data_IF_348505231575
#
_entry.id   IF_348505231575
#
_cell.length_a   1.000
_cell.length_b   1.000
_cell.length_c   1.000
_cell.angle_alpha   90.00
_cell.angle_beta   90.00
_cell.angle_gamma   90.00
#
_symmetry.space_group_name_H-M   'P 1'
#
loop_
_entity.id
_entity.type
_entity.pdbx_description
1 polymer ?
#
# COMPACT_ATOMS: atom_id res chain seq x y z
N UNK A 1 -13.65 -5.38 -15.32
CA UNK A 1 -13.46 -6.87 -14.76
C UNK A 1 -14.23 -7.10 -13.82
N UNK A 2 -13.78 -6.56 -12.58
CA UNK A 2 -14.14 -6.84 -11.08
C UNK A 2 -15.93 -6.16 -11.05
N UNK A 3 -16.51 -5.43 -11.83
CA UNK A 3 -17.89 -5.12 -11.88
C UNK A 3 -18.36 -6.05 -12.13
N UNK A 4 -17.94 -6.78 -13.88
CA UNK A 4 -18.62 -7.62 -13.87
C UNK A 4 -18.32 -9.48 -13.26
N UNK A 5 -17.78 -9.27 -12.44
CA UNK A 5 -17.36 -10.55 -11.21
C UNK A 5 -18.13 -10.67 -9.83
N UNK A 6 -18.53 -9.22 -10.09
CA UNK A 6 -19.10 -8.67 -8.57
C UNK A 6 -18.30 -8.54 -7.64
N UNK A 7 -17.07 -8.72 -7.78
CA UNK A 7 -15.79 -8.17 -6.75
C UNK A 7 -16.03 -7.17 -6.10
N UNK A 8 -16.14 -6.41 -4.85
CA UNK A 8 -15.82 -5.30 -4.49
C UNK A 8 -14.52 -4.54 -4.32
N UNK A 9 -14.26 -3.11 -5.00
CA UNK A 9 -13.01 -2.92 -5.37
C UNK A 9 -12.85 -1.86 -3.71
N UNK A 10 -12.26 -2.20 -2.88
CA UNK A 10 -12.08 -2.01 -1.98
C UNK A 10 -11.07 -0.53 -1.67
N UNK A 11 -9.74 -0.43 -2.74
CA UNK A 11 -9.12 0.69 -2.50
C UNK A 11 -8.10 0.19 -3.59
N UNK A 12 -6.85 1.03 -3.74
CA UNK A 12 -6.03 1.41 -4.79
C UNK A 12 -4.74 1.81 -3.79
N UNK A 13 -3.79 1.01 -4.67
CA UNK A 13 -2.31 1.44 -3.87
C UNK A 13 -1.34 1.71 -5.29
N UNK A 14 -1.14 2.86 -4.56
CA UNK A 14 0.64 3.21 -5.68
C UNK A 14 1.72 2.34 -5.63
N UNK A 15 2.05 1.47 -5.94
CA UNK A 15 3.05 0.68 -6.01
C UNK A 15 4.53 1.46 -7.39
N UNK A 16 5.73 1.32 -6.23
CA UNK A 16 6.73 2.14 -6.79
C UNK A 16 6.27 3.56 -7.16
N UNK A 17 5.35 4.58 -6.06
CA UNK A 17 5.42 5.79 -5.98
C UNK A 17 6.04 7.06 -6.20
N UNK A 18 7.63 6.59 -5.23
CA UNK A 18 8.27 7.80 -5.64
C UNK A 18 10.04 6.84 -5.28
N UNK A 19 10.85 7.67 -5.43
CA UNK A 19 12.21 6.92 -4.80
C UNK A 19 12.86 8.37 -3.91
N UNK A 20 13.01 7.94 -2.40
CA UNK A 20 13.91 8.58 -2.07
C UNK A 20 15.06 8.23 -2.06
N UNK A 21 16.18 9.36 -2.08
CA UNK A 21 17.73 9.59 -2.10
C UNK A 21 18.10 9.25 -1.12
N UNK A 22 18.96 8.14 -1.22
CA UNK A 22 19.77 7.71 0.10
C UNK A 22 20.52 9.38 0.79
N UNK A 23 21.50 9.54 -0.32
CA UNK A 23 22.63 10.42 -0.41
C UNK A 23 22.79 11.63 0.25
N UNK A 24 20.88 12.14 -0.53
CA UNK A 24 20.96 14.02 -0.32
C UNK A 24 19.28 14.05 0.12
N UNK A 25 18.73 13.01 0.45
CA UNK A 25 16.59 12.77 1.35
C UNK A 25 16.07 13.68 0.05
N UNK A 26 15.90 14.16 -1.39
CA UNK A 26 15.13 14.43 -2.00
C UNK A 26 14.08 13.00 -2.61
N UNK A 27 13.39 13.50 -2.83
CA UNK A 27 12.11 12.48 -2.74
C UNK A 27 11.63 12.62 -4.58
N UNK A 28 11.78 12.02 -5.34
CA UNK A 28 11.58 12.07 -6.87
C UNK A 28 10.57 11.25 -7.17
N UNK A 29 9.68 11.58 -8.36
CA UNK A 29 8.39 11.15 -8.80
C UNK A 29 8.87 10.49 -10.16
N UNK A 30 9.99 9.50 -10.31
CA UNK A 30 10.59 8.89 -11.81
C UNK A 30 9.38 8.71 -12.54
N UNK A 31 8.31 7.75 -12.27
CA UNK A 31 7.20 7.60 -13.14
C UNK A 31 5.69 8.36 -13.22
N UNK A 32 6.47 9.76 -12.39
CA UNK A 32 4.52 10.59 -12.89
C UNK A 32 4.07 10.55 -11.11
N UNK A 33 3.62 11.65 -10.26
CA UNK A 33 3.11 11.48 -9.56
C UNK A 33 1.62 11.56 -9.51
N UNK A 34 1.09 11.80 -10.37
CA UNK A 34 -0.65 11.38 -10.47
C UNK A 34 -1.50 10.36 -11.03
N UNK A 35 -0.53 8.43 -11.11
CA UNK A 35 -0.93 7.94 -11.95
C UNK A 35 -2.52 7.10 -10.68
N UNK A 36 -2.10 6.34 -10.17
CA UNK A 36 -3.22 6.13 -9.17
C UNK A 36 -3.71 6.75 -8.25
N UNK A 37 -3.67 7.60 -7.69
CA UNK A 37 -3.84 9.07 -7.02
C UNK A 37 -5.22 9.76 -8.16
N UNK A 38 -5.29 10.10 -9.56
CA UNK A 38 -5.87 10.22 -10.36
C UNK A 38 -6.81 9.81 -10.66
N UNK A 39 -6.41 8.26 -11.09
CA UNK A 39 -7.44 7.09 -11.30
C UNK A 39 -8.43 7.13 -10.54
N UNK A 40 -8.04 6.71 -8.97
CA UNK A 40 -8.90 6.65 -7.73
C UNK A 40 -9.73 8.03 -7.63
N UNK A 41 -9.73 8.80 -8.17
CA UNK A 41 -10.19 9.96 -7.97
C UNK A 41 -11.50 9.59 -8.82
N UNK A 42 -10.88 9.61 -10.35
CA UNK A 42 -12.03 9.78 -11.44
C UNK A 42 -13.20 8.69 -10.98
N UNK A 43 -12.96 7.83 -9.97
CA UNK A 43 -13.94 6.23 -10.27
C UNK A 43 -14.06 6.21 -8.97
N UNK A 44 -13.78 7.23 -8.18
CA UNK A 44 -14.35 7.69 -6.51
C UNK A 44 -14.39 6.28 -5.79
N UNK A 45 -12.78 5.71 -6.08
CA UNK A 45 -12.19 4.50 -5.07
C UNK A 45 -11.25 4.83 -4.24
N UNK A 46 -11.21 4.34 -3.25
CA UNK A 46 -10.63 5.30 -2.08
C UNK A 46 -8.93 4.62 -2.24
N UNK A 47 -8.02 6.17 -2.01
CA UNK A 47 -6.26 5.62 -1.99
C UNK A 47 -5.94 4.93 -1.26
N UNK A 48 -5.71 3.70 -0.62
CA UNK A 48 -5.17 3.42 0.45
C UNK A 48 -3.74 3.62 0.91
N UNK A 49 -2.81 4.25 -0.10
CA UNK A 49 -1.60 4.63 0.15
C UNK A 49 -0.44 4.30 -1.14
N UNK A 50 0.46 5.12 -0.64
CA UNK A 50 1.59 4.63 -2.04
C UNK A 50 3.12 3.86 -1.18
N UNK A 51 3.57 3.52 -2.02
CA UNK A 51 4.48 2.37 -1.71
C UNK A 51 6.14 2.93 -2.56
N UNK A 52 7.03 3.52 -1.74
CA UNK A 52 8.10 4.23 -2.26
C UNK A 52 8.75 2.41 -3.19
N UNK A 53 9.83 2.90 -4.25
CA UNK A 53 10.31 1.81 -4.86
C UNK A 53 11.60 1.46 -4.28
N UNK A 54 11.69 0.71 -3.67
CA UNK A 54 12.56 0.12 -2.39
C UNK A 54 13.59 -1.37 -3.02
N UNK A 55 14.62 -1.43 -3.54
CA UNK A 55 15.52 -2.43 -3.39
C UNK A 55 15.20 -3.77 -2.47
N UNK A 56 14.93 -3.25 -0.77
CA UNK A 56 14.85 -3.71 -0.09
C UNK A 56 13.26 -4.71 0.08
N UNK A 57 12.29 -4.06 -0.76
CA UNK A 57 10.93 -4.38 -0.54
C UNK A 57 11.11 -6.10 -1.82
N UNK A 58 12.23 -5.30 -2.94
CA UNK A 58 12.21 -6.56 -4.29
C UNK A 58 13.13 -7.74 -3.48
N UNK A 59 14.33 -7.64 -2.70
CA UNK A 59 14.98 -9.03 -2.54
C UNK A 59 14.38 -9.56 -1.40
N UNK A 60 13.57 -8.68 -0.50
CA UNK A 60 12.41 -9.20 0.52
C UNK A 60 11.70 -10.23 0.03
N UNK A 61 10.97 -9.97 -0.83
CA UNK A 61 10.21 -10.95 -1.75
C UNK A 61 10.68 -11.78 -2.56
N UNK A 62 12.15 -11.79 -3.24
CA UNK A 62 12.76 -12.73 -3.50
C UNK A 62 13.70 -13.84 -2.74
N UNK A 63 13.87 -13.29 -1.17
CA UNK A 63 14.20 -14.31 -0.07
C UNK A 63 12.86 -14.81 0.77
N UNK A 64 12.08 -14.53 0.09
CA UNK A 64 11.00 -15.31 1.28
C UNK A 64 10.70 -14.53 2.60
N UNK A 65 11.50 -13.50 2.86
CA UNK A 65 11.35 -12.24 4.18
C UNK A 65 11.16 -11.04 3.69
N UNK A 66 9.77 -10.98 3.78
CA UNK A 66 9.25 -9.88 3.66
C UNK A 66 9.64 -8.45 4.53
N UNK A 67 9.41 -7.14 4.18
CA UNK A 67 10.25 -6.01 4.53
C UNK A 67 9.73 -5.75 5.53
N UNK A 68 8.90 -6.00 5.85
CA UNK A 68 8.28 -6.04 7.35
C UNK A 68 8.63 -6.58 8.90
N UNK A 69 9.62 -7.67 7.91
CA UNK A 69 9.82 -9.05 9.27
C UNK A 69 11.17 -8.71 9.14
N UNK A 70 12.28 -8.19 7.99
CA UNK A 70 13.14 -8.02 7.72
C UNK A 70 13.70 -6.65 8.45
N UNK A 71 13.13 -5.81 8.26
CA UNK A 71 13.35 -4.30 9.22
C UNK A 71 12.11 -3.66 9.41
N UNK A 72 11.80 -4.07 10.60
CA UNK A 72 10.48 -4.01 11.30
C UNK A 72 10.24 -2.14 11.53
N UNK A 73 11.26 -1.37 11.49
CA UNK A 73 11.08 0.12 11.59
C UNK A 73 11.39 0.77 10.35
N UNK A 74 11.73 0.56 9.36
CA UNK A 74 11.56 0.79 7.98
C UNK A 74 10.60 1.83 7.43
N UNK A 75 11.19 2.93 6.50
CA UNK A 75 9.81 4.06 6.03
C UNK A 75 8.73 2.87 5.31
N UNK A 76 9.22 2.10 4.62
CA UNK A 76 8.30 0.71 3.48
C UNK A 76 7.68 0.05 4.69
N UNK A 77 8.30 -0.28 5.85
CA UNK A 77 7.47 -0.83 6.69
C UNK A 77 6.35 -0.41 7.64
N UNK A 78 6.47 0.97 7.99
CA UNK A 78 5.47 1.84 7.95
C UNK A 78 3.97 2.17 7.02
N UNK A 79 4.54 2.09 6.05
CA UNK A 79 3.70 2.31 4.63
C UNK A 79 2.75 1.42 4.89
N UNK A 80 3.36 -0.37 4.51
CA UNK A 80 2.74 -1.14 4.56
C UNK A 80 1.69 -1.02 5.90
N UNK A 81 2.07 -0.93 6.67
CA UNK A 81 1.26 -1.44 8.00
C UNK A 81 0.17 -0.05 8.08
N UNK A 82 0.38 1.32 7.35
CA UNK A 82 -0.72 2.29 7.09
C UNK A 82 -1.31 1.86 6.46
N UNK A 83 -1.09 0.88 5.36
CA UNK A 83 -1.87 0.70 3.98
C UNK A 83 -3.16 -0.73 4.67
N UNK A 84 -2.18 -1.44 5.43
CA UNK A 84 -3.15 -2.36 5.91
C UNK A 84 -3.96 -1.93 7.09
N UNK A 85 -3.92 -0.88 7.93
CA UNK A 85 -5.12 0.33 8.70
C UNK A 85 -5.67 0.09 7.79
N UNK A 86 -5.62 1.57 6.98
CA UNK A 86 -7.04 1.56 6.04
C UNK A 86 -7.34 0.51 5.31
N UNK A 87 -6.78 -0.13 4.71
CA UNK A 87 -8.06 -1.48 3.98
C UNK A 87 -8.50 -2.20 5.35
N UNK A 88 -8.19 -2.15 6.54
CA UNK A 88 -9.55 -2.96 8.13
C UNK A 88 -10.43 -1.66 8.26
N UNK A 89 -10.21 -0.13 7.71
CA UNK A 89 -11.21 0.73 8.56
C UNK A 89 -11.99 0.37 6.87
N UNK A 90 -11.51 0.18 5.69
CA UNK A 90 -12.80 0.21 4.91
C UNK A 90 -13.42 -1.05 4.46
N UNK A 91 -12.75 -2.20 4.74
CA UNK A 91 -13.06 -3.31 4.53
C UNK A 91 -14.09 -4.09 5.93
N UNK A 92 -14.37 -3.01 6.73
CA UNK A 92 -14.61 -3.14 8.21
C UNK A 92 -14.49 -4.24 9.07
N UNK A 93 -13.16 -4.77 9.21
CA UNK A 93 -12.78 -5.91 9.58
C UNK A 93 -12.49 -5.84 10.63
N UNK A 94 -12.68 -4.59 11.44
CA UNK A 94 -12.61 -4.31 12.85
C UNK A 94 -13.20 -4.56 13.94
N UNK A 95 -14.55 -5.27 12.86
CA UNK A 95 -15.57 -5.72 13.81
C UNK A 95 -15.81 -6.96 13.84
N UNK A 96 -15.10 -7.92 12.96
CA UNK A 96 -15.12 -9.49 12.72
C UNK A 96 -14.99 -9.82 14.09
N UNK A 97 -13.73 -9.66 14.93
CA UNK A 97 -13.00 -10.08 16.09
C UNK A 97 -14.66 -9.85 17.23
N UNK A 98 -15.15 -8.68 17.05
CA UNK A 98 -16.01 -9.09 18.41
C UNK A 98 -17.28 -9.62 18.23
N UNK A 99 -17.69 -9.91 16.73
CA UNK A 99 -18.65 -11.03 16.68
C UNK A 99 -18.40 -12.46 17.02
N UNK A 100 -17.08 -13.08 16.94
CA UNK A 100 -16.89 -14.19 17.15
C UNK A 100 -16.50 -14.73 18.71
N UNK A 101 -16.33 -13.61 19.34
CA UNK A 101 -15.76 -13.56 20.42
C UNK A 101 -17.49 -13.66 21.71
N UNK A 102 -18.67 -13.39 21.01
CA UNK A 102 -19.85 -13.09 21.29
C UNK A 102 -20.77 -14.25 21.23
#
# INVERSE_FOLDING_TARGET
MFDKAQVPVLGMIQNMAYWSCPDCGRTDHIFGSDGVTGEARKRGIEMLGEIPLSLEVRTGGDSGTPIVVAKPQSEQTRTYRQIARRLMDVADLARAEEEEEA
#
